data_IF_402935317105
#
_entry.id   IF_402935317105
#
_cell.length_a   1.000
_cell.length_b   1.000
_cell.length_c   1.000
_cell.angle_alpha   90.00
_cell.angle_beta   90.00
_cell.angle_gamma   90.00
#
_symmetry.space_group_name_H-M   'P 1'
#
loop_
_entity.id
_entity.type
_entity.pdbx_description
1 polymer ?
#
# COMPACT_ATOMS: atom_id res chain seq x y z
N UNK A 1 -9.84 3.46 -5.62
CA UNK A 1 -9.35 2.04 -5.40
C UNK A 1 -8.69 1.86 -4.28
N UNK A 2 -7.38 2.36 -4.03
CA UNK A 2 -7.01 1.73 -2.52
C UNK A 2 -7.28 2.45 -1.44
N UNK A 3 -7.98 3.69 -1.47
CA UNK A 3 -8.88 4.14 -0.25
C UNK A 3 -10.00 3.00 0.63
N UNK A 4 -11.03 2.54 -0.20
CA UNK A 4 -11.87 1.75 0.55
C UNK A 4 -11.13 0.50 1.21
N UNK A 5 -10.09 -0.56 0.45
CA UNK A 5 -9.30 -1.32 0.81
C UNK A 5 -8.37 -0.91 1.94
N UNK A 6 -8.10 -0.02 1.94
CA UNK A 6 -7.14 0.46 3.35
C UNK A 6 -7.80 0.72 4.87
N UNK A 7 -9.09 1.81 4.13
CA UNK A 7 -10.09 2.30 4.99
C UNK A 7 -10.82 0.49 6.16
N UNK A 8 -11.26 -0.16 5.09
CA UNK A 8 -11.82 -1.36 5.79
C UNK A 8 -11.05 -2.68 6.64
N UNK A 9 -9.67 -2.25 6.11
CA UNK A 9 -8.85 -3.08 6.74
C UNK A 9 -8.27 -2.26 8.16
N UNK A 10 -8.30 -1.28 7.91
CA UNK A 10 -7.67 0.30 9.30
C UNK A 10 -9.03 0.10 10.40
N UNK A 11 -10.53 -0.03 9.54
CA UNK A 11 -11.33 -0.73 10.70
C UNK A 11 -11.24 -1.59 11.16
N UNK A 12 -11.10 -2.63 10.63
CA UNK A 12 -11.19 -4.24 10.95
C UNK A 12 -10.02 -4.03 12.53
N UNK A 13 -8.69 -3.59 12.00
CA UNK A 13 -7.73 -3.43 13.25
C UNK A 13 -7.80 -2.62 14.50
N UNK A 14 -8.32 -1.55 13.95
CA UNK A 14 -8.79 -1.18 15.32
C UNK A 14 -10.25 -1.50 15.66
N UNK A 15 -11.56 -2.39 15.02
CA UNK A 15 -12.63 -2.68 15.55
C UNK A 15 -11.81 -4.08 16.45
N UNK A 16 -10.68 -5.06 15.92
CA UNK A 16 -10.39 -5.90 16.93
C UNK A 16 -9.31 -5.81 18.37
N UNK A 17 -8.39 -4.72 18.04
CA UNK A 17 -8.03 -4.46 19.15
C UNK A 17 -8.43 -3.51 19.51
N UNK A 18 -9.25 -2.11 19.44
CA UNK A 18 -9.61 -1.75 20.32
C UNK A 18 -10.73 -2.20 21.09
N UNK A 19 -11.70 -2.82 20.91
CA UNK A 19 -12.69 -3.66 21.51
C UNK A 19 -12.39 -4.18 22.76
N UNK A 20 -11.03 -4.97 22.96
CA UNK A 20 -10.49 -5.12 24.22
C UNK A 20 -9.45 -4.31 25.09
N UNK A 21 -9.26 -3.31 24.45
CA UNK A 21 -8.23 -1.95 25.53
C UNK A 21 -9.90 -1.09 25.79
N UNK A 22 -10.30 -0.93 24.90
CA UNK A 22 -11.83 -0.14 25.54
C UNK A 22 -12.59 -0.91 26.61
N UNK A 23 -12.85 -2.17 26.49
CA UNK A 23 -13.52 -2.74 27.88
C UNK A 23 -12.32 -2.74 28.97
N UNK A 24 -11.20 -3.22 28.72
CA UNK A 24 -10.43 -3.35 30.10
C UNK A 24 -10.19 -1.26 30.85
N UNK A 25 -9.68 -0.77 30.05
CA UNK A 25 -9.78 0.78 30.29
C UNK A 25 -11.19 1.52 31.05
N UNK A 26 -12.38 1.01 30.35
CA UNK A 26 -13.26 1.82 30.82
C UNK A 26 -13.91 1.13 32.21
N UNK A 27 -13.04 -0.42 32.64
CA UNK A 27 -12.95 -0.94 34.06
C UNK A 27 -12.09 -0.01 35.09
N UNK A 28 -11.20 0.98 34.41
CA UNK A 28 -10.26 1.26 35.04
C UNK A 28 -10.57 2.94 35.23
N UNK A 29 -12.16 3.24 34.95
CA UNK A 29 -12.84 4.73 34.91
C UNK A 29 -11.99 5.35 33.64
N UNK A 30 -10.98 4.90 32.69
CA UNK A 30 -10.92 6.18 31.83
C UNK A 30 -11.63 6.84 30.68
N UNK A 31 -11.38 7.60 30.23
CA UNK A 31 -12.33 8.18 29.37
C UNK A 31 -11.94 7.53 27.88
N UNK A 32 -12.87 7.72 27.15
CA UNK A 32 -13.22 6.94 26.12
C UNK A 32 -11.84 7.39 24.97
N UNK A 33 -12.00 9.03 24.77
CA UNK A 33 -11.14 10.12 24.15
C UNK A 33 -9.92 9.55 24.95
N UNK A 34 -9.40 9.29 26.09
CA UNK A 34 -8.05 9.22 26.03
C UNK A 34 -7.45 7.82 25.61
N UNK A 35 -8.34 6.75 26.09
CA UNK A 35 -7.79 5.48 25.78
C UNK A 35 -7.78 5.27 23.59
N UNK A 36 -8.83 5.98 23.27
CA UNK A 36 -8.56 5.90 21.73
C UNK A 36 -7.35 6.59 21.33
N UNK A 37 -6.89 7.89 21.64
CA UNK A 37 -5.31 8.65 21.59
C UNK A 37 -4.31 7.93 22.17
N UNK A 38 -4.15 7.78 23.46
CA UNK A 38 -3.48 7.29 24.09
C UNK A 38 -2.89 5.27 24.34
N UNK A 39 -4.29 5.22 24.07
CA UNK A 39 -3.72 3.29 24.12
C UNK A 39 -4.30 2.72 22.50
N UNK A 40 -5.01 2.93 22.13
CA UNK A 40 -5.40 2.26 20.97
C UNK A 40 -4.73 2.64 19.51
N UNK A 41 -4.17 4.14 19.90
CA UNK A 41 -4.01 4.28 18.24
C UNK A 41 -2.27 3.99 18.21
N UNK A 42 -1.43 4.03 19.12
CA UNK A 42 -0.45 3.69 19.22
C UNK A 42 0.07 2.29 19.10
N UNK A 43 -0.83 1.52 19.89
CA UNK A 43 -0.60 0.13 19.36
C UNK A 43 -1.12 -0.29 18.36
N UNK A 44 -2.25 0.22 17.85
CA UNK A 44 -2.52 0.12 16.43
C UNK A 44 -1.78 0.48 15.05
N UNK A 45 -0.95 1.68 15.56
CA UNK A 45 0.08 2.01 14.28
C UNK A 45 0.99 1.51 13.48
N UNK A 46 1.92 0.48 13.91
CA UNK A 46 1.98 -0.63 13.35
C UNK A 46 1.76 -1.12 12.42
N UNK A 47 0.35 -1.74 12.50
CA UNK A 47 -0.53 -2.66 11.91
C UNK A 47 -1.21 -1.96 10.74
N UNK A 48 -1.24 -0.07 11.09
CA UNK A 48 -2.04 0.38 10.09
C UNK A 48 -0.69 0.89 9.07
N UNK A 49 0.44 0.84 9.66
CA UNK A 49 1.51 1.21 8.55
C UNK A 49 1.66 0.23 7.44
N UNK A 50 1.62 -1.32 8.15
CA UNK A 50 1.79 -2.26 7.39
C UNK A 50 0.61 -2.52 6.39
N UNK A 51 -0.96 -1.70 6.61
CA UNK A 51 -2.07 -1.78 5.74
C UNK A 51 -1.43 -0.64 4.60
N UNK A 52 -0.97 0.19 5.14
CA UNK A 52 -0.61 1.31 4.08
C UNK A 52 0.19 1.23 3.06
N UNK A 53 1.53 0.31 3.65
CA UNK A 53 2.22 -0.02 2.61
C UNK A 53 1.36 -1.44 1.59
N UNK A 54 1.14 -2.25 2.44
CA UNK A 54 0.23 -3.13 1.57
C UNK A 54 -0.73 -2.96 0.54
N UNK A 55 -1.38 -1.40 0.59
CA UNK A 55 -2.48 -0.21 -0.46
C UNK A 55 -1.83 0.27 -1.52
N UNK A 56 -0.52 0.55 -1.20
CA UNK A 56 0.29 1.27 -1.83
C UNK A 56 1.08 0.15 -2.88
N UNK A 57 1.26 -1.10 -2.52
CA UNK A 57 1.70 -2.39 -3.25
C UNK A 57 0.39 -2.38 -4.13
N UNK A 58 -0.64 -3.04 -3.70
CA UNK A 58 -2.01 -3.18 -4.63
C UNK A 58 -2.02 -1.91 -5.61
N UNK A 59 -2.06 -0.81 -4.99
CA UNK A 59 -2.19 0.62 -6.32
C UNK A 59 -0.86 0.46 -7.25
N UNK A 60 0.21 -0.24 -7.28
CA UNK A 60 1.57 -0.08 -7.54
C UNK A 60 1.01 -0.93 -9.21
N UNK A 61 0.22 -1.94 -8.55
CA UNK A 61 0.16 -3.12 -9.05
C UNK A 61 -1.19 -2.87 -10.29
N UNK A 62 -1.82 -1.67 -9.94
CA UNK A 62 -2.97 -1.34 -11.28
C UNK A 62 -2.80 -0.62 -12.52
N UNK A 63 -3.00 -1.71 -12.95
CA UNK A 63 -3.08 -1.33 -14.74
C UNK A 63 -4.26 -0.40 -15.19
N UNK A 64 -5.57 -1.06 -14.76
CA UNK A 64 -6.59 -0.88 -15.64
C UNK A 64 -7.29 1.10 -15.16
N UNK A 65 -7.08 1.72 -13.61
CA UNK A 65 -6.82 2.83 -13.94
C UNK A 65 -6.07 3.73 -14.56
N UNK A 66 -4.85 3.74 -15.22
CA UNK A 66 -4.02 4.20 -15.59
C UNK A 66 -4.01 4.31 -17.66
N UNK A 67 -4.75 2.96 -17.60
CA UNK A 67 -5.40 2.60 -18.95
C UNK A 67 -6.06 3.74 -19.69
N UNK A 68 -7.17 3.91 -18.68
CA UNK A 68 -8.40 4.79 -18.58
C UNK A 68 -8.13 6.58 -18.71
N UNK A 69 -6.95 6.81 -18.17
CA UNK A 69 -7.05 8.07 -17.25
C UNK A 69 -5.45 8.78 -17.75
N UNK A 70 -4.62 8.25 -18.21
CA UNK A 70 -2.89 8.93 -18.41
C UNK A 70 -2.33 7.99 -19.56
N UNK A 71 -2.49 6.89 -20.10
CA UNK A 71 -1.74 5.84 -21.25
C UNK A 71 -1.25 6.75 -21.92
N UNK A 72 0.10 6.77 -22.13
CA UNK A 72 0.99 7.39 -23.19
C UNK A 72 1.97 5.98 -23.29
N UNK A 73 1.64 5.66 -24.73
CA UNK A 73 2.65 4.81 -25.61
C UNK A 73 4.28 5.52 -25.36
N UNK A 74 4.62 6.48 -25.61
CA UNK A 74 6.03 6.87 -25.45
C UNK A 74 5.81 8.16 -24.61
N UNK A 75 6.37 8.22 -23.56
CA UNK A 75 6.95 9.72 -22.82
C UNK A 75 8.09 9.35 -22.64
N UNK A 76 8.98 11.11 -22.85
CA UNK A 76 10.26 11.16 -22.60
C UNK A 76 10.49 11.22 -21.10
N UNK A 77 11.81 10.90 -20.13
CA UNK A 77 11.61 11.08 -19.08
C UNK A 77 11.02 12.66 -18.14
N UNK A 78 10.27 12.24 -17.54
CA UNK A 78 9.15 13.28 -16.57
C UNK A 78 10.21 14.32 -16.38
N UNK A 79 10.31 15.68 -16.11
CA UNK A 79 10.99 16.46 -16.01
C UNK A 79 10.16 17.43 -14.63
N UNK A 80 8.27 16.88 -14.61
CA UNK A 80 7.47 18.00 -13.98
C UNK A 80 6.72 16.95 -13.26
N UNK A 81 5.91 17.11 -12.09
CA UNK A 81 4.60 16.41 -11.91
C UNK A 81 3.31 16.32 -12.74
N UNK A 82 3.66 17.05 -13.29
CA UNK A 82 2.31 17.09 -14.43
C UNK A 82 3.01 16.73 -16.18
N UNK A 83 3.70 16.30 -15.89
CA UNK A 83 4.50 15.45 -17.09
C UNK A 83 3.80 14.17 -16.95
N UNK A 84 3.33 13.62 -18.51
CA UNK A 84 2.80 12.16 -18.88
C UNK A 84 4.36 11.43 -18.36
N UNK A 85 4.01 10.36 -17.85
CA UNK A 85 4.79 9.40 -17.33
C UNK A 85 4.37 8.08 -17.60
N UNK A 86 5.09 7.29 -17.85
CA UNK A 86 4.69 5.49 -18.43
C UNK A 86 5.09 4.51 -17.42
N UNK A 87 3.79 4.11 -16.98
CA UNK A 87 3.95 3.62 -15.49
C UNK A 87 4.80 2.49 -15.88
N UNK A 88 5.33 1.18 -15.03
CA UNK A 88 6.17 -0.17 -15.48
C UNK A 88 4.95 -1.11 -15.40
N UNK A 89 3.64 -1.49 -14.68
CA UNK A 89 2.74 -2.36 -14.93
C UNK A 89 2.08 -1.66 -16.59
N UNK A 90 1.92 -0.36 -16.82
CA UNK A 90 1.43 -0.40 -18.36
C UNK A 90 2.52 -0.73 -19.32
N UNK A 91 3.53 -0.21 -19.44
CA UNK A 91 4.90 -1.09 -20.28
C UNK A 91 4.57 -2.35 -20.12
N UNK A 92 4.47 -3.54 -18.90
CA UNK A 92 4.13 -4.73 -19.41
C UNK A 92 3.16 -5.22 -19.93
N UNK A 93 1.99 -4.13 -19.84
CA UNK A 93 0.48 -4.68 -20.65
C UNK A 93 1.18 -4.42 -22.06
N UNK A 94 1.63 -3.44 -22.53
CA UNK A 94 1.86 -3.18 -23.69
C UNK A 94 2.56 -3.67 -24.42
N UNK A 95 3.84 -4.24 -24.14
CA UNK A 95 4.76 -5.29 -24.23
C UNK A 95 3.29 -6.92 -24.64
N UNK A 96 2.87 -6.78 -23.78
CA UNK A 96 1.91 -8.09 -23.95
C UNK A 96 1.26 -8.06 -24.97
N UNK A 97 0.48 -7.20 -24.70
CA UNK A 97 -0.76 -6.69 -25.86
C UNK A 97 -0.61 -6.71 -26.86
N UNK A 98 1.24 -5.63 -27.62
CA UNK A 98 0.91 -5.68 -28.74
C UNK A 98 2.20 -6.75 -29.51
N UNK A 99 2.73 -7.73 -28.93
CA UNK A 99 3.09 -9.26 -29.22
C UNK A 99 4.71 -8.59 -29.24
N UNK A 100 5.07 -7.29 -28.92
CA UNK A 100 6.62 -7.09 -29.47
C UNK A 100 7.80 -7.19 -29.00
N UNK A 101 7.78 -8.18 -28.00
CA UNK A 101 8.60 -9.50 -27.28
C UNK A 101 8.11 -9.99 -25.91
N UNK A 102 7.83 -11.63 -25.89
CA UNK A 102 7.75 -11.89 -24.60
C UNK A 102 9.05 -11.52 -23.67
N UNK A 103 10.23 -12.04 -24.10
CA UNK A 103 11.24 -11.48 -23.04
C UNK A 103 11.80 -10.86 -22.72
N UNK A 104 11.03 -9.87 -23.39
CA UNK A 104 11.41 -7.99 -22.65
C UNK A 104 10.02 -8.20 -21.61
N UNK A 105 8.97 -8.72 -21.79
CA UNK A 105 7.83 -8.86 -20.64
C UNK A 105 7.80 -9.41 -19.73
N UNK A 106 8.70 -10.86 -20.00
CA UNK A 106 8.69 -11.42 -18.26
C UNK A 106 10.21 -10.65 -17.79
N UNK A 107 11.20 -9.71 -18.43
CA UNK A 107 12.23 -9.27 -18.07
C UNK A 107 11.15 -7.49 -17.15
N UNK A 108 10.50 -7.18 -17.39
CA UNK A 108 9.50 -6.29 -16.68
C UNK A 108 8.60 -6.47 -15.52
N UNK A 109 8.37 -7.81 -15.86
CA UNK A 109 7.28 -8.32 -15.04
C UNK A 109 8.28 -9.06 -13.65
N UNK A 110 9.29 -9.05 -13.84
CA UNK A 110 10.27 -9.67 -12.74
C UNK A 110 10.69 -8.62 -12.40
N UNK A 111 11.20 -7.26 -12.68
CA UNK A 111 11.97 -6.06 -12.29
C UNK A 111 10.71 -5.36 -11.69
N UNK A 112 9.26 -5.39 -11.74
CA UNK A 112 7.62 -5.16 -10.59
C UNK A 112 7.85 -5.92 -9.71
N UNK A 113 7.50 -7.60 -9.91
CA UNK A 113 7.99 -8.38 -8.77
C UNK A 113 8.81 -8.14 -7.50
N UNK A 114 10.26 -7.91 -8.08
CA UNK A 114 11.18 -7.61 -7.00
C UNK A 114 11.48 -6.27 -6.40
N UNK A 115 10.69 -5.17 -7.35
CA UNK A 115 10.52 -3.88 -6.41
C UNK A 115 9.09 -3.99 -5.41
N UNK A 116 8.22 -4.40 -5.56
CA UNK A 116 6.99 -4.49 -4.99
C UNK A 116 7.17 -5.61 -3.67
N UNK A 117 8.01 -6.72 -3.93
CA UNK A 117 8.43 -7.66 -2.81
C UNK A 117 9.88 -6.62 -1.57
N UNK A 118 10.64 -6.13 -2.40
CA UNK A 118 11.35 -5.17 -1.69
C UNK A 118 10.93 -4.15 -1.21
N UNK A 119 9.79 -3.01 -1.17
CA UNK A 119 9.26 -2.46 -0.22
C UNK A 119 8.13 -3.15 0.54
N UNK A 120 7.47 -4.76 0.55
CA UNK A 120 6.92 -5.12 1.08
C UNK A 120 8.13 -5.31 2.50
N UNK A 121 8.82 -6.01 2.22
CA UNK A 121 10.05 -6.49 3.16
C UNK A 121 10.83 -5.28 4.19
N UNK A 122 10.64 -4.10 3.27
CA UNK A 122 11.31 -2.76 4.02
C UNK A 122 10.45 -2.29 4.96
N UNK A 123 9.14 -2.39 4.43
CA UNK A 123 7.59 -2.06 5.41
C UNK A 123 7.42 -2.97 6.49
N UNK A 124 7.59 -4.44 6.03
CA UNK A 124 7.64 -5.65 7.39
C UNK A 124 8.64 -5.22 8.64
N UNK A 125 9.49 -5.23 7.88
CA UNK A 125 10.81 -5.17 9.22
C UNK A 125 11.29 -3.75 9.48
N UNK A 126 10.35 -2.20 9.60
CA UNK A 126 10.36 -1.15 10.04
C UNK A 126 8.90 -1.81 10.72
N UNK A 127 8.54 -2.77 10.99
CA UNK A 127 7.00 -2.86 11.42
C UNK A 127 7.48 -3.88 12.29
N UNK A 128 8.37 -4.53 12.35
CA UNK A 128 8.78 -5.57 12.88
C UNK A 128 9.50 -5.32 14.39
N UNK A 129 10.50 -4.41 13.88
CA UNK A 129 11.85 -3.22 14.76
C UNK A 129 11.06 -2.43 15.91
N UNK A 130 9.62 -2.05 15.24
CA UNK A 130 8.82 -1.42 15.79
C UNK A 130 7.90 -1.66 16.99
N UNK A 131 7.75 -2.88 16.68
CA UNK A 131 6.79 -3.79 18.02
C UNK A 131 8.06 -4.62 18.55
N UNK A 132 9.21 -4.18 18.98
CA UNK A 132 9.83 -4.71 19.81
C UNK A 132 10.44 -3.64 20.72
N UNK A 133 10.03 -2.10 20.73
CA UNK A 133 10.28 -1.12 21.15
C UNK A 133 8.89 -0.76 21.94
#
# INVERSE_FOLDING_TARGET
>A
MIIPFVAIRAEKILEEKGREYMKNSLSLGLSREYTLRKLILPVCSVELLGTVALGMAYGMGAVAPILYTGAVMQADVPHSLSDPFMSLPYHLYILVNNGFSLDYAYGTAFVLMLFLLIIQLICKFITYLRKDN
#
